data_IF_069351196229
#
_entry.id   IF_069351196229
#
_cell.length_a   1.000
_cell.length_b   1.000
_cell.length_c   1.000
_cell.angle_alpha   90.00
_cell.angle_beta   90.00
_cell.angle_gamma   90.00
#
_symmetry.space_group_name_H-M   'P 1'
#
loop_
_entity.id
_entity.type
_entity.pdbx_description
1 polymer ?
#
# COMPACT_ATOMS: atom_id res chain seq x y z
N UNK A 1 -8.91 -7.84 15.80
CA UNK A 1 -7.44 -8.54 15.77
C UNK A 1 -7.19 -8.19 14.04
N UNK A 2 -5.85 -6.99 14.07
CA UNK A 2 -5.25 -6.75 12.49
C UNK A 2 -4.07 -7.49 12.39
N UNK A 3 -3.81 -8.26 11.35
CA UNK A 3 -3.04 -8.77 10.65
C UNK A 3 -2.29 -7.65 9.35
N UNK A 4 -0.75 -7.36 9.33
CA UNK A 4 -0.94 -7.12 8.35
C UNK A 4 -0.02 -8.10 7.33
N UNK A 5 -0.58 -7.75 5.71
CA UNK A 5 0.08 -8.58 5.16
C UNK A 5 1.03 -7.50 3.96
N UNK A 6 2.18 -7.99 3.93
CA UNK A 6 3.07 -7.05 3.01
C UNK A 6 3.55 -8.44 1.82
N UNK A 7 2.74 -8.12 0.32
CA UNK A 7 2.98 -9.10 -1.04
C UNK A 7 4.05 -8.33 -1.71
N UNK A 8 4.95 -9.72 -1.67
CA UNK A 8 6.09 -9.47 -2.30
C UNK A 8 6.39 -10.51 -3.55
N UNK A 9 6.81 -9.94 -4.83
CA UNK A 9 6.97 -11.53 -5.40
C UNK A 9 8.94 -11.30 -5.98
N UNK A 10 9.53 -12.46 -6.79
CA UNK A 10 10.79 -12.14 -7.67
C UNK A 10 10.63 -10.74 -8.69
N UNK A 11 9.58 -10.78 -9.25
CA UNK A 11 9.48 -10.37 -9.94
C UNK A 11 8.90 -8.79 -10.80
N UNK A 12 10.18 -7.91 -9.78
CA UNK A 12 9.65 -6.53 -10.14
C UNK A 12 10.38 -6.31 -11.35
N UNK A 13 9.40 -5.70 -12.53
CA UNK A 13 9.50 -5.09 -14.00
C UNK A 13 10.66 -4.11 -13.93
N UNK A 14 10.48 -3.00 -13.04
CA UNK A 14 10.53 -1.66 -13.85
C UNK A 14 11.94 -1.46 -13.23
N UNK A 15 12.16 -1.84 -11.93
CA UNK A 15 13.06 -2.05 -11.07
C UNK A 15 13.39 -3.58 -10.48
N UNK A 16 14.51 -3.86 -11.67
CA UNK A 16 14.95 -5.69 -10.37
C UNK A 16 15.10 -5.83 -9.14
N UNK A 17 14.93 -6.67 -8.25
CA UNK A 17 15.14 -6.90 -6.49
C UNK A 17 14.51 -5.33 -6.20
N UNK A 18 13.89 -5.10 -6.37
CA UNK A 18 12.78 -3.57 -5.81
C UNK A 18 12.97 -4.25 -4.56
N UNK A 19 12.02 -5.37 -4.14
CA UNK A 19 11.68 -5.39 -2.51
C UNK A 19 12.92 -5.46 -1.81
N UNK A 20 13.63 -5.87 -2.39
CA UNK A 20 15.17 -6.12 -1.33
C UNK A 20 16.05 -4.95 -2.00
N UNK A 21 15.35 -4.09 -2.35
CA UNK A 21 16.86 -3.07 -2.51
C UNK A 21 16.96 -2.05 -0.82
N UNK A 22 18.55 -1.94 -1.00
CA UNK A 22 19.09 -1.26 0.41
C UNK A 22 17.90 0.04 0.67
N UNK A 23 17.60 -0.26 1.67
CA UNK A 23 16.78 1.05 2.02
C UNK A 23 17.48 1.13 4.09
N UNK A 24 17.85 2.46 4.07
CA UNK A 24 17.80 3.14 6.19
C UNK A 24 18.57 2.03 6.48
N UNK A 25 20.38 1.49 5.97
CA UNK A 25 20.71 0.31 6.59
C UNK A 25 20.15 -0.98 6.13
N UNK A 26 18.87 -1.39 5.91
CA UNK A 26 18.16 -2.66 5.89
C UNK A 26 17.66 -2.83 4.26
N UNK A 27 16.76 -3.82 4.06
CA UNK A 27 16.26 -3.77 2.28
C UNK A 27 14.68 -3.04 2.69
N UNK A 28 14.09 -2.66 1.52
CA UNK A 28 12.97 -2.07 1.40
C UNK A 28 12.03 -3.34 2.43
N UNK A 29 12.08 -4.74 2.32
CA UNK A 29 11.46 -5.71 2.82
C UNK A 29 11.67 -5.56 4.45
N UNK A 30 12.76 -5.56 5.08
CA UNK A 30 12.69 -5.88 6.26
C UNK A 30 12.67 -4.35 6.99
N UNK A 31 12.95 -3.34 6.50
CA UNK A 31 12.42 -2.02 6.82
C UNK A 31 11.05 -1.90 6.83
N UNK A 32 10.15 -2.35 6.03
CA UNK A 32 8.75 -2.45 6.02
C UNK A 32 8.23 -3.34 7.17
N UNK A 33 8.57 -4.41 7.62
CA UNK A 33 8.44 -5.47 8.50
C UNK A 33 8.70 -4.69 9.93
N UNK A 34 10.10 -4.13 9.97
CA UNK A 34 10.17 -3.25 11.37
C UNK A 34 9.73 -1.73 11.57
N UNK A 35 8.86 -1.54 11.12
CA UNK A 35 7.76 -0.75 11.07
C UNK A 35 6.72 -1.19 11.23
N UNK A 36 6.25 -1.80 10.91
CA UNK A 36 4.59 -2.47 11.04
C UNK A 36 4.83 -2.95 13.16
N UNK A 37 6.45 -3.59 13.00
CA UNK A 37 5.84 -3.82 14.55
C UNK A 37 6.06 -3.04 15.98
N UNK A 38 5.85 -1.74 15.05
CA UNK A 38 6.30 -0.96 16.28
C UNK A 38 4.79 0.02 16.17
N UNK A 39 3.62 -0.88 15.48
CA UNK A 39 2.09 -0.72 15.28
C UNK A 39 1.79 -1.45 16.56
N UNK A 40 1.15 -1.16 17.96
CA UNK A 40 0.62 -2.13 18.80
C UNK A 40 -1.16 -2.93 18.51
N UNK A 41 -1.60 -2.41 17.24
CA UNK A 41 -2.69 -2.87 16.70
C UNK A 41 -2.49 -4.15 16.13
N UNK A 42 -1.57 -3.86 15.31
CA UNK A 42 -0.68 -5.15 14.83
C UNK A 42 -0.58 -5.68 15.21
N UNK A 43 -1.28 -7.43 15.46
CA UNK A 43 -0.98 -8.30 16.01
C UNK A 43 0.18 -9.52 15.30
N UNK A 44 -0.36 -9.56 14.23
CA UNK A 44 0.76 -10.41 13.41
C UNK A 44 1.39 -10.01 11.92
N UNK A 45 2.15 -9.85 11.01
CA UNK A 45 3.01 -9.67 10.48
C UNK A 45 3.06 -10.78 8.86
N UNK A 46 2.75 -11.34 8.20
CA UNK A 46 2.67 -12.17 7.12
C UNK A 46 3.27 -11.77 5.90
N UNK A 47 4.44 -12.08 5.93
CA UNK A 47 5.18 -11.61 4.52
C UNK A 47 4.67 -12.80 3.11
N UNK A 48 3.98 -12.60 2.46
CA UNK A 48 3.50 -13.06 0.93
C UNK A 48 4.57 -13.40 -0.11
N UNK A 49 5.11 -14.66 -0.45
CA UNK A 49 5.99 -14.48 -1.67
C UNK A 49 5.99 -15.67 -2.14
N UNK A 50 6.76 -16.05 -3.35
CA UNK A 50 7.10 -16.43 -4.56
C UNK A 50 8.62 -17.06 -4.14
N UNK A 51 9.30 -16.05 -3.64
CA UNK A 51 11.04 -15.82 -3.24
C UNK A 51 11.06 -16.65 -1.67
N UNK A 52 11.98 -17.67 -1.95
CA UNK A 52 12.63 -18.29 -0.66
C UNK A 52 13.66 -17.38 0.28
N UNK A 53 14.02 -16.42 -0.98
CA UNK A 53 14.99 -15.56 0.07
C UNK A 53 14.28 -14.41 0.67
N UNK A 54 13.10 -13.92 0.21
CA UNK A 54 12.95 -13.27 0.62
C UNK A 54 11.68 -13.43 1.73
N UNK A 55 11.48 -14.79 1.40
CA UNK A 55 10.34 -15.41 2.79
C UNK A 55 11.51 -15.65 4.19
N UNK A 56 13.00 -16.22 4.09
CA UNK A 56 13.91 -16.27 5.05
C UNK A 56 14.38 -15.15 5.45
N UNK A 57 14.45 -13.91 5.05
CA UNK A 57 14.37 -12.58 5.42
C UNK A 57 13.66 -12.15 6.31
N UNK A 58 12.37 -12.51 5.93
CA UNK A 58 11.14 -11.69 6.48
C UNK A 58 10.58 -12.88 8.03
N UNK A 59 11.30 -14.07 7.89
CA UNK A 59 11.37 -14.78 9.22
C UNK A 59 12.49 -14.66 9.67
N UNK A 60 13.56 -14.10 9.56
CA UNK A 60 14.74 -13.75 10.26
C UNK A 60 14.59 -12.71 10.91
N UNK A 61 13.36 -11.47 10.18
CA UNK A 61 12.88 -10.64 10.86
C UNK A 61 11.62 -10.83 11.94
N UNK A 62 11.02 -12.25 11.85
CA UNK A 62 10.29 -12.57 13.10
C UNK A 62 8.85 -12.12 12.57
N UNK A 63 8.68 -12.10 11.26
CA UNK A 63 7.35 -12.16 10.45
C UNK A 63 6.78 -13.68 9.75
N UNK A 64 5.20 -13.87 10.04
CA UNK A 64 4.95 -15.17 9.66
C UNK A 64 5.52 -15.23 8.08
N UNK A 65 5.42 -16.30 7.42
CA UNK A 65 5.69 -16.39 5.94
C UNK A 65 4.10 -17.02 5.36
N UNK A 66 3.80 -16.68 3.88
CA UNK A 66 3.20 -17.60 3.65
C UNK A 66 3.96 -17.73 2.06
N UNK A 67 4.13 -19.29 1.66
CA UNK A 67 4.38 -19.23 0.66
C UNK A 67 3.26 -19.69 -0.52
N UNK A 68 3.29 -18.49 -1.57
CA UNK A 68 2.49 -17.93 -2.52
C UNK A 68 2.74 -18.80 -3.76
N UNK A 69 2.34 -19.59 -3.97
CA UNK A 69 2.25 -20.24 -5.49
C UNK A 69 2.94 -19.59 -6.51
N UNK A 70 3.29 -20.13 -7.71
CA UNK A 70 4.04 -18.99 -8.60
C UNK A 70 3.02 -18.29 -9.60
N UNK A 71 1.72 -19.12 -9.72
CA UNK A 71 0.92 -19.05 -10.13
C UNK A 71 0.17 -17.48 -10.01
N UNK A 72 0.04 -17.07 -8.77
CA UNK A 72 -0.31 -16.39 -7.84
C UNK A 72 0.32 -14.84 -7.87
N UNK A 73 1.77 -15.25 -8.85
CA UNK A 73 2.97 -14.19 -8.28
C UNK A 73 3.21 -13.48 -10.47
N UNK A 74 2.04 -14.03 -11.17
CA UNK A 74 1.98 -13.31 -12.76
C UNK A 74 0.93 -12.87 -12.69
N UNK A 75 0.14 -11.75 -12.80
CA UNK A 75 -0.90 -10.74 -13.07
C UNK A 75 -1.25 -11.96 -14.67
N UNK A 76 -0.41 -12.34 -15.59
CA UNK A 76 -0.67 -13.38 -16.95
C UNK A 76 -1.74 -14.64 -16.49
N UNK A 77 -1.29 -15.42 -15.41
CA UNK A 77 -1.55 -16.30 -14.80
C UNK A 77 -3.30 -16.26 -14.23
N UNK A 78 -2.64 -15.11 -13.34
CA UNK A 78 -4.31 -15.49 -12.09
C UNK A 78 -4.39 -13.73 -12.15
N UNK A 79 -5.99 -12.90 -12.15
CA UNK A 79 -5.84 -11.80 -12.04
C UNK A 79 -5.72 -11.14 -10.84
N UNK A 80 -5.34 -10.34 -10.26
CA UNK A 80 -4.66 -9.95 -9.01
C UNK A 80 -5.98 -10.12 -7.85
N UNK A 81 -7.62 -9.76 -8.45
CA UNK A 81 -8.11 -10.27 -7.36
C UNK A 81 -8.44 -11.66 -6.55
N UNK A 82 -7.71 -12.95 -7.54
CA UNK A 82 -7.97 -14.08 -7.24
C UNK A 82 -6.41 -13.89 -6.42
N UNK A 83 -5.28 -13.44 -7.04
CA UNK A 83 -4.18 -13.14 -5.45
C UNK A 83 -4.04 -12.40 -4.30
N UNK A 84 -5.05 -11.26 -4.44
CA UNK A 84 -5.95 -10.81 -3.01
C UNK A 84 -6.65 -12.17 -2.64
N UNK A 85 -8.02 -12.57 -3.22
CA UNK A 85 -8.29 -14.03 -2.36
C UNK A 85 -7.64 -14.57 -1.55
N UNK A 86 -6.31 -15.54 -2.34
CA UNK A 86 -5.83 -16.36 -1.96
C UNK A 86 -5.09 -16.36 -0.67
N UNK A 87 -4.25 -14.70 -1.05
CA UNK A 87 -3.27 -14.33 0.00
C UNK A 87 -4.51 -14.23 1.52
N UNK A 88 -5.56 -13.89 1.72
CA UNK A 88 -6.51 -13.54 2.44
C UNK A 88 -6.72 -15.04 3.24
N UNK A 89 -6.71 -16.11 2.33
CA UNK A 89 -7.26 -16.97 2.62
C UNK A 89 -6.56 -18.10 3.58
N UNK A 90 -5.24 -18.19 3.03
CA UNK A 90 -4.22 -18.48 3.69
C UNK A 90 -3.54 -17.68 4.94
N UNK A 91 -4.45 -16.31 5.36
CA UNK A 91 -3.60 -15.98 6.89
C UNK A 91 -4.45 -15.83 7.84
N UNK A 92 -4.50 -15.24 9.20
CA UNK A 92 -5.21 -15.58 10.19
C UNK A 92 -5.87 -14.10 10.08
N UNK A 93 -6.59 -13.72 11.15
CA UNK A 93 -7.38 -12.54 11.84
C UNK A 93 -8.55 -12.06 11.02
N UNK A 94 -9.30 -11.01 11.71
CA UNK A 94 -10.10 -10.50 11.59
C UNK A 94 -10.27 -9.07 10.63
N UNK A 95 -8.90 -8.33 10.10
CA UNK A 95 -9.39 -7.17 9.88
C UNK A 95 -7.42 -7.71 9.01
N UNK A 96 -7.19 -7.11 8.13
CA UNK A 96 -6.06 -7.18 6.98
C UNK A 96 -5.66 -5.56 6.95
N UNK A 97 -4.43 -5.54 7.17
CA UNK A 97 -3.88 -4.15 7.00
C UNK A 97 -2.70 -4.75 5.59
N UNK A 98 -3.15 -4.29 4.35
CA UNK A 98 -2.32 -4.35 3.36
C UNK A 98 -1.62 -3.32 3.49
N UNK A 99 -0.22 -3.83 3.46
CA UNK A 99 1.07 -2.87 3.28
C UNK A 99 2.07 -3.40 2.23
N UNK A 100 2.46 -2.43 1.55
CA UNK A 100 3.37 -2.34 0.64
C UNK A 100 5.06 -2.48 0.89
N UNK A 101 5.85 -2.92 0.53
CA UNK A 101 7.57 -2.70 0.93
C UNK A 101 7.92 -1.30 0.67
N UNK A 102 7.23 -0.98 -0.71
CA UNK A 102 7.54 -0.17 -1.77
C UNK A 102 6.87 1.12 -1.33
N UNK A 103 6.29 1.53 -0.36
CA UNK A 103 6.11 2.75 0.13
C UNK A 103 6.90 2.59 1.57
N UNK A 104 8.20 2.98 1.90
CA UNK A 104 9.13 3.06 2.69
C UNK A 104 8.98 4.43 3.78
N UNK A 105 8.02 5.26 3.16
CA UNK A 105 8.21 6.21 4.00
C UNK A 105 6.48 6.52 4.54
N UNK A 106 5.68 5.43 4.85
CA UNK A 106 4.64 5.51 5.61
C UNK A 106 5.24 4.70 6.87
N UNK A 107 5.14 5.97 7.82
CA UNK A 107 5.95 5.47 9.28
C UNK A 107 4.80 4.69 10.29
N UNK A 108 5.32 4.23 11.57
CA UNK A 108 4.56 3.66 12.12
C UNK A 108 3.03 4.34 12.42
N UNK A 109 3.59 5.09 12.78
CA UNK A 109 2.02 6.57 13.17
C UNK A 109 1.26 6.58 12.27
N UNK A 110 1.41 6.55 11.22
CA UNK A 110 0.41 6.75 9.97
C UNK A 110 -0.36 5.54 10.26
N UNK A 111 0.11 4.33 10.22
CA UNK A 111 -0.30 2.97 10.64
C UNK A 111 -1.35 2.82 11.53
N UNK A 112 -0.94 3.55 12.71
CA UNK A 112 -1.19 3.38 13.88
C UNK A 112 -2.80 4.29 13.87
N UNK A 113 -2.54 5.57 13.12
CA UNK A 113 -3.51 6.55 13.33
C UNK A 113 -4.63 5.67 11.69
N UNK A 114 -4.27 5.21 10.71
CA UNK A 114 -4.81 4.75 10.42
C UNK A 114 -5.75 3.67 10.52
N UNK A 115 -5.25 2.62 11.14
CA UNK A 115 -6.27 1.69 12.10
C UNK A 115 -7.11 2.00 13.06
N UNK A 116 -7.09 3.02 13.77
CA UNK A 116 -8.01 4.54 14.30
C UNK A 116 -8.83 4.95 13.83
N UNK A 117 -8.69 5.27 12.69
CA UNK A 117 -9.89 5.79 11.78
C UNK A 117 -10.76 4.87 10.96
N UNK A 118 -9.85 3.57 10.72
CA UNK A 118 -10.71 2.62 9.82
C UNK A 118 -11.50 1.93 11.11
N UNK A 119 -11.73 2.30 12.49
CA UNK A 119 -12.53 1.51 13.38
C UNK A 119 -13.53 2.77 13.80
N UNK A 120 -13.31 3.54 13.57
CA UNK A 120 -14.33 4.66 13.46
C UNK A 120 -15.64 4.97 12.35
N UNK A 121 -14.44 4.71 10.89
CA UNK A 121 -15.14 4.72 9.70
C UNK A 121 -16.23 3.46 9.74
N UNK A 122 -15.91 2.23 9.82
CA UNK A 122 -16.82 1.39 10.18
C UNK A 122 -18.28 1.60 10.85
N UNK A 123 -18.37 2.22 11.76
CA UNK A 123 -19.48 2.70 12.56
C UNK A 123 -20.22 4.03 11.56
N UNK A 124 -19.59 4.77 11.16
CA UNK A 124 -20.05 5.49 9.86
C UNK A 124 -20.65 4.82 8.66
N UNK A 125 -20.88 3.47 8.57
CA UNK A 125 -21.20 2.84 7.56
C UNK A 125 -19.96 2.70 5.99
N UNK A 126 -18.60 3.16 6.42
CA UNK A 126 -17.52 2.51 5.24
C UNK A 126 -17.15 1.11 5.57
N UNK A 127 -16.75 0.83 4.55
CA UNK A 127 -16.60 -1.18 4.45
C UNK A 127 -15.04 -0.90 4.52
N UNK A 128 -14.51 -0.32 4.42
CA UNK A 128 -13.30 -0.16 4.24
C UNK A 128 -12.43 0.89 4.30
N UNK A 129 -10.96 1.34 4.73
CA UNK A 129 -10.27 2.51 4.44
C UNK A 129 -9.20 1.90 3.58
N UNK A 130 -9.05 3.02 2.54
CA UNK A 130 -8.14 3.02 1.17
C UNK A 130 -6.71 4.46 1.29
N UNK A 131 -5.72 3.89 1.42
CA UNK A 131 -5.51 5.65 1.98
C UNK A 131 -4.57 6.29 0.26
N UNK A 132 -4.96 7.55 0.00
CA UNK A 132 -5.21 8.25 -0.69
C UNK A 132 -4.44 9.77 -1.05
N UNK A 133 -3.48 9.91 -2.02
CA UNK A 133 -2.90 10.99 -2.23
C UNK A 133 -4.05 12.46 -3.16
N UNK A 134 -4.57 13.52 -2.05
CA UNK A 134 -5.66 14.56 -2.49
C UNK A 134 -4.61 15.07 -3.72
N UNK A 135 -5.21 15.38 -4.67
CA UNK A 135 -4.55 15.92 -5.77
C UNK A 135 -5.03 16.76 -6.51
N UNK A 136 -5.14 17.70 -6.64
CA UNK A 136 -5.70 19.28 -7.05
C UNK A 136 -5.07 20.21 -8.08
N UNK A 137 -4.76 19.25 -9.65
CA UNK A 137 -4.13 20.23 -10.08
C UNK A 137 -4.50 20.16 -11.54
N UNK A 138 -4.17 20.65 -12.96
CA UNK A 138 -4.61 20.91 -13.92
C UNK A 138 -4.85 19.44 -14.46
N UNK A 139 -5.78 18.76 -15.19
CA UNK A 139 -5.55 17.49 -15.74
C UNK A 139 -6.18 17.54 -17.26
N UNK A 140 -5.69 16.48 -18.15
CA UNK A 140 -5.80 16.69 -19.35
C UNK A 140 -6.55 15.39 -19.39
N UNK A 141 -7.21 14.86 -20.45
CA UNK A 141 -6.92 13.43 -21.32
C UNK A 141 -6.96 13.57 -22.69
N UNK A 142 -6.71 12.48 -23.45
CA UNK A 142 -6.28 12.71 -25.04
C UNK A 142 -7.47 13.97 -25.88
N UNK A 143 -9.08 13.95 -25.22
CA UNK A 143 -9.79 14.58 -26.12
C UNK A 143 -10.01 16.05 -25.09
N UNK A 144 -9.26 16.44 -24.38
CA UNK A 144 -9.32 17.70 -23.47
C UNK A 144 -9.20 18.00 -21.65
N UNK A 145 -9.28 18.84 -21.54
CA UNK A 145 -8.70 18.91 -20.15
C UNK A 145 -10.51 18.47 -19.66
N UNK A 146 -9.87 17.55 -18.76
CA UNK A 146 -10.74 16.92 -17.32
C UNK A 146 -11.55 17.53 -16.26
N UNK A 147 -10.67 18.66 -15.57
CA UNK A 147 -11.08 18.78 -14.71
C UNK A 147 -10.92 20.68 -14.40
N UNK A 148 -11.13 21.49 -15.53
CA UNK A 148 -11.60 22.60 -16.05
C UNK A 148 -12.02 22.88 -17.14
N UNK A 149 -12.58 24.30 -17.29
CA UNK A 149 -12.91 24.83 -18.40
C UNK A 149 -11.94 25.54 -19.22
N UNK A 150 -11.64 25.65 -20.73
CA UNK A 150 -11.05 26.30 -21.05
C UNK A 150 -11.75 28.15 -21.99
N UNK A 151 -11.18 28.88 -21.34
CA UNK A 151 -11.83 30.22 -21.56
C UNK A 151 -10.83 31.67 -21.28
N UNK A 152 -11.44 32.59 -21.15
CA UNK A 152 -11.01 34.19 -20.73
C UNK A 152 -10.83 33.44 -18.91
N UNK A 153 -11.50 33.24 -18.46
CA UNK A 153 -11.79 33.14 -16.99
C UNK A 153 -10.99 31.84 -16.84
N UNK A 154 -9.89 31.87 -16.51
CA UNK A 154 -8.59 30.82 -15.81
C UNK A 154 -9.25 30.86 -14.28
N UNK A 155 -9.59 29.18 -14.11
CA UNK A 155 -10.15 28.85 -12.72
C UNK A 155 -8.00 28.44 -12.09
N UNK A 156 -8.22 29.12 -10.86
CA UNK A 156 -6.85 28.80 -10.04
C UNK A 156 -7.02 27.35 -9.34
N UNK A 157 -5.83 26.77 -9.45
CA UNK A 157 -5.49 25.53 -8.93
C UNK A 157 -6.31 25.16 -7.70
N UNK A 158 -6.18 26.42 -6.83
CA UNK A 158 -6.75 26.09 -5.41
C UNK A 158 -8.39 25.97 -5.50
N UNK A 159 -8.91 26.48 -6.68
CA UNK A 159 -10.43 25.94 -6.86
C UNK A 159 -10.47 24.70 -7.97
N UNK A 160 -9.93 24.14 -8.19
CA UNK A 160 -9.88 22.92 -9.09
C UNK A 160 -10.68 21.80 -8.11
N UNK A 161 -11.30 20.96 -8.58
CA UNK A 161 -12.27 19.87 -7.83
C UNK A 161 -11.31 18.74 -7.37
N UNK A 162 -10.76 18.27 -6.06
CA UNK A 162 -9.99 17.64 -5.81
C UNK A 162 -10.24 16.26 -6.11
N UNK A 163 -9.32 15.25 -6.57
CA UNK A 163 -9.04 14.11 -7.12
C UNK A 163 -8.03 13.47 -6.21
N UNK A 164 -8.26 12.09 -6.23
CA UNK A 164 -7.58 11.19 -5.19
C UNK A 164 -7.02 10.20 -5.95
N UNK A 165 -5.62 10.60 -5.78
CA UNK A 165 -4.85 9.44 -6.43
C UNK A 165 -4.87 8.16 -5.12
N UNK A 166 -4.95 7.49 -5.45
CA UNK A 166 -4.65 5.86 -4.69
C UNK A 166 -3.35 5.64 -4.89
N UNK A 167 -2.66 5.10 -3.23
CA UNK A 167 -1.64 4.96 -2.66
C UNK A 167 -1.82 3.49 -2.04
N UNK A 168 -0.46 2.75 -2.20
CA UNK A 168 -0.52 1.49 -2.16
C UNK A 168 0.17 1.51 -0.41
N UNK A 169 -0.01 2.58 0.25
CA UNK A 169 0.57 2.62 1.32
C UNK A 169 -0.34 2.17 2.55
N UNK A 170 -1.39 2.08 2.61
CA UNK A 170 -2.11 1.59 3.58
C UNK A 170 -3.73 1.21 2.64
N UNK A 171 -3.82 0.14 3.21
CA UNK A 171 -5.50 -0.55 2.47
C UNK A 171 -5.86 -1.36 3.69
N UNK A 172 -7.23 -1.18 4.37
CA UNK A 172 -7.38 -1.48 5.56
C UNK A 172 -8.83 -2.25 5.15
N UNK A 173 -9.25 -3.33 5.48
CA UNK A 173 -10.60 -4.00 5.45
C UNK A 173 -10.50 -5.59 6.09
N UNK A 174 -12.37 -5.92 6.07
CA UNK A 174 -12.25 -7.12 6.77
C UNK A 174 -11.95 -8.45 6.14
N UNK A 175 -11.04 -9.08 6.26
CA UNK A 175 -9.97 -10.26 5.64
C UNK A 175 -11.21 -10.80 5.15
N UNK A 176 -12.50 -11.52 5.55
CA UNK A 176 -13.30 -12.33 5.13
C UNK A 176 -14.41 -11.51 3.86
N UNK A 177 -14.30 -9.92 3.70
CA UNK A 177 -14.53 -9.23 2.82
C UNK A 177 -13.71 -9.06 1.43
N UNK A 178 -12.35 -8.78 2.14
CA UNK A 178 -11.46 -9.08 0.98
C UNK A 178 -11.48 -10.31 0.33
N UNK A 179 -12.02 -11.22 0.86
CA UNK A 179 -11.95 -12.61 -0.20
C UNK A 179 -12.91 -12.68 -0.58
N UNK A 180 -14.57 -12.18 -0.20
CA UNK A 180 -15.28 -11.91 -1.20
C UNK A 180 -15.51 -11.42 -2.25
N UNK A 181 -15.12 -9.91 -1.91
CA UNK A 181 -14.93 -9.11 -3.18
C UNK A 181 -13.80 -9.03 -4.08
N UNK A 182 -12.68 -10.02 -3.57
CA UNK A 182 -11.69 -10.41 -4.39
C UNK A 182 -10.83 -9.25 -4.69
N UNK A 183 -10.91 -8.23 -3.87
CA UNK A 183 -10.26 -6.94 -3.75
C UNK A 183 -9.82 -6.57 -2.73
N UNK A 184 -9.22 -5.48 -2.45
CA UNK A 184 -8.78 -5.10 -0.67
C UNK A 184 -9.13 -4.20 -0.19
N UNK A 185 -10.03 -3.51 -1.07
CA UNK A 185 -11.20 -2.69 -0.50
C UNK A 185 -12.50 -2.97 -1.61
N UNK A 186 -13.75 -2.67 -0.27
CA UNK A 186 -15.19 -2.64 -0.88
C UNK A 186 -15.89 -1.39 -1.52
N UNK A 187 -16.62 -1.28 -1.95
CA UNK A 187 -17.27 -0.42 -2.71
C UNK A 187 -17.43 1.03 -2.36
N UNK A 188 -17.54 0.56 -0.95
CA UNK A 188 -17.37 2.55 0.01
C UNK A 188 -16.53 2.53 1.23
N UNK A 189 -15.19 2.80 0.59
CA UNK A 189 -13.55 2.91 1.03
C UNK A 189 -13.87 4.35 2.00
N UNK A 190 -13.71 4.60 3.13
CA UNK A 190 -12.98 5.41 3.39
C UNK A 190 -11.80 6.27 2.46
N UNK A 191 -11.54 7.28 1.97
CA UNK A 191 -10.58 8.11 1.47
C UNK A 191 -9.40 8.68 2.74
N UNK A 192 -8.85 7.98 3.07
CA UNK A 192 -7.51 8.38 4.01
C UNK A 192 -6.42 9.33 3.54
N UNK A 193 -6.28 10.71 3.57
CA UNK A 193 -5.92 11.49 3.34
C UNK A 193 -4.17 11.11 3.87
N UNK A 194 -3.15 11.17 2.50
CA UNK A 194 -2.30 10.91 3.27
C UNK A 194 -0.74 12.18 2.99
N UNK A 195 -0.29 12.45 3.51
CA UNK A 195 1.08 13.63 3.20
C UNK A 195 1.54 13.18 2.21
N UNK A 196 2.10 13.61 1.30
CA UNK A 196 3.17 13.79 -0.04
C UNK A 196 4.19 13.05 0.01
N UNK A 197 4.83 13.08 1.26
CA UNK A 197 5.64 12.67 1.74
C UNK A 197 5.39 10.75 2.05
N UNK A 198 4.43 10.47 3.04
CA UNK A 198 4.04 9.12 2.79
C UNK A 198 2.97 8.13 1.45
N UNK A 199 3.07 9.24 0.46
CA UNK A 199 2.50 8.98 -1.00
C UNK A 199 3.48 8.49 -1.70
N UNK A 200 4.87 8.72 -1.28
CA UNK A 200 6.06 8.17 -2.32
C UNK A 200 5.77 6.67 -2.79
N UNK A 201 5.23 5.85 -3.39
CA UNK A 201 5.22 4.57 -4.01
C UNK A 201 6.83 4.37 -5.00
N UNK A 202 7.86 3.80 -4.67
CA UNK A 202 8.68 3.51 -5.45
C UNK A 202 8.40 2.44 -6.73
N UNK A 203 8.27 2.62 -7.55
CA UNK A 203 8.30 2.25 -8.99
C UNK A 203 9.61 1.91 -9.97
N UNK A 204 10.49 2.46 -9.87
CA UNK A 204 11.28 2.82 -10.73
C UNK A 204 12.79 3.53 -9.61
N UNK A 205 13.75 3.89 -10.50
CA UNK A 205 14.84 4.21 -9.82
C UNK A 205 14.81 5.44 -8.65
N UNK A 206 13.91 6.45 -9.83
CA UNK A 206 14.28 7.90 -9.24
C UNK A 206 13.20 7.59 -7.71
N UNK A 207 12.26 7.02 -7.88
CA UNK A 207 11.56 6.94 -6.45
C UNK A 207 12.30 6.35 -5.56
N UNK A 208 12.86 5.45 -5.77
CA UNK A 208 13.56 4.88 -4.55
C UNK A 208 14.76 5.65 -4.49
N UNK A 209 15.31 6.68 -5.30
CA UNK A 209 16.65 7.48 -4.41
C UNK A 209 15.94 9.03 -4.36
N UNK A 210 14.41 9.70 -4.85
CA UNK A 210 14.24 10.42 -3.60
C UNK A 210 13.83 9.82 -2.51
N UNK A 211 13.33 8.65 -2.35
CA UNK A 211 12.75 8.09 -1.26
C UNK A 211 14.23 8.31 -0.28
N UNK A 212 15.13 7.70 -0.50
CA UNK A 212 16.41 7.63 0.55
C UNK A 212 16.68 8.95 0.87
N UNK A 213 16.52 9.58 -0.33
CA UNK A 213 17.15 11.30 -0.26
C UNK A 213 16.53 11.77 0.92
N UNK A 214 15.19 11.48 1.24
CA UNK A 214 14.32 12.30 1.91
C UNK A 214 14.40 11.58 3.75
N UNK A 215 14.62 10.15 3.47
CA UNK A 215 15.26 9.46 4.77
C UNK A 215 16.95 10.12 5.60
N UNK A 216 17.72 10.44 4.68
CA UNK A 216 19.06 11.14 5.29
C UNK A 216 18.75 12.29 5.15
N UNK A 217 17.64 12.95 5.14
CA UNK A 217 17.68 14.49 5.44
C UNK A 217 17.30 14.69 6.61
N UNK A 218 16.19 13.50 7.43
CA UNK A 218 15.30 13.28 8.50
C UNK A 218 15.82 12.28 9.40
N UNK A 219 16.86 12.13 9.29
CA UNK A 219 17.56 10.61 10.35
C UNK A 219 18.53 11.46 11.12
#
# INVERSE_FOLDING_TARGET
MFTAIIPVRKGSRRLKGKNIAPFGGKTLLTYKIDQLKQVPAITSIVVSSDSEEMLKMAAAHGADIHRRAEEYCDEKTQPFGAVVAHICENVTGEHVVWATCTSPLVEPGDYAEAVRVYGEKLTEGYDSLMSVEPYQRYMWTEEGPLNYELGIKHVPSQELPVYYRVTDGILIAPRAQMIAWKYFHGPKPFKYPMSKRASIDIDDRLDLECARAWLKLHD
#
